data_IF_723387773220
#
_entry.id   IF_723387773220
#
_cell.length_a   1.000
_cell.length_b   1.000
_cell.length_c   1.000
_cell.angle_alpha   90.00
_cell.angle_beta   90.00
_cell.angle_gamma   90.00
#
_symmetry.space_group_name_H-M   'P 1'
#
loop_
_entity.id
_entity.type
_entity.pdbx_description
1 polymer ?
#
# COMPACT_ATOMS: atom_id res chain seq x y z
N UNK A 1 8.15 -14.75 -4.75
CA UNK A 1 7.14 -13.92 -5.44
C UNK A 1 7.55 -13.43 -6.77
N UNK A 2 6.85 -13.32 -7.61
CA UNK A 2 7.42 -13.25 -9.04
C UNK A 2 7.12 -11.88 -9.35
N UNK A 3 8.07 -11.08 -9.81
CA UNK A 3 8.21 -10.03 -10.51
C UNK A 3 6.36 -9.65 -11.09
N UNK A 4 6.48 -10.42 -11.89
CA UNK A 4 5.31 -10.62 -12.62
C UNK A 4 4.30 -10.49 -12.03
N UNK A 5 3.76 -10.73 -10.90
CA UNK A 5 3.02 -10.43 -10.23
C UNK A 5 2.63 -9.33 -9.82
N UNK A 6 3.26 -8.23 -10.35
CA UNK A 6 3.18 -6.70 -9.54
C UNK A 6 2.63 -6.03 -10.99
N UNK A 7 2.21 -6.45 -12.41
CA UNK A 7 1.92 -6.03 -12.89
C UNK A 7 0.79 -5.19 -12.78
N UNK A 8 0.12 -4.27 -13.62
CA UNK A 8 -0.66 -3.65 -13.90
C UNK A 8 -1.72 -4.25 -13.74
N UNK A 9 -2.35 -5.52 -14.36
CA UNK A 9 -3.58 -5.96 -13.85
C UNK A 9 -3.93 -6.60 -12.50
N UNK A 10 -2.59 -6.61 -11.93
CA UNK A 10 -2.73 -6.92 -10.74
C UNK A 10 -3.35 -5.85 -9.46
N UNK A 11 -2.67 -4.90 -9.71
CA UNK A 11 -3.20 -3.43 -9.96
C UNK A 11 -4.73 -3.34 -9.78
N UNK A 12 -5.24 -3.40 -10.78
CA UNK A 12 -6.61 -3.34 -11.05
C UNK A 12 -7.80 -3.68 -10.25
N UNK A 13 -7.40 -4.49 -9.97
CA UNK A 13 -8.11 -5.78 -8.83
C UNK A 13 -8.05 -5.66 -7.41
N UNK A 14 -6.87 -4.63 -7.31
CA UNK A 14 -6.94 -4.64 -5.33
C UNK A 14 -8.08 -3.33 -5.19
N UNK A 15 -8.31 -3.58 -4.20
CA UNK A 15 -9.15 -2.22 -3.37
C UNK A 15 -8.22 -1.08 -3.76
N UNK A 16 -9.24 0.16 -3.68
CA UNK A 16 -8.52 1.46 -3.88
C UNK A 16 -7.73 2.12 -2.69
N UNK A 17 -8.82 1.28 -1.56
CA UNK A 17 -8.40 1.81 -0.14
C UNK A 17 -8.53 0.78 0.74
N UNK A 18 -7.53 0.49 1.73
CA UNK A 18 -7.69 -0.49 2.56
C UNK A 18 -6.91 -0.14 4.13
N UNK A 19 -7.76 -1.11 4.64
CA UNK A 19 -6.90 -0.81 6.18
C UNK A 19 -5.43 -0.42 6.45
N UNK A 20 -4.81 -0.10 7.42
CA UNK A 20 -3.15 0.05 6.77
C UNK A 20 -2.95 -1.40 7.77
N UNK A 21 -3.65 -2.21 8.34
CA UNK A 21 -2.67 -3.82 8.84
C UNK A 21 -3.05 -4.46 7.85
N UNK A 22 -4.34 -4.23 7.10
CA UNK A 22 -4.65 -5.43 5.91
C UNK A 22 -3.57 -4.93 4.79
N UNK A 23 -3.25 -3.74 4.41
CA UNK A 23 -2.06 -3.24 3.41
C UNK A 23 -0.96 -4.12 3.83
N UNK A 24 -0.54 -3.99 5.51
CA UNK A 24 0.71 -4.51 5.58
C UNK A 24 0.82 -6.15 5.26
N UNK A 25 -0.48 -6.96 5.42
CA UNK A 25 -0.28 -8.34 4.55
C UNK A 25 -0.47 -8.36 3.74
N UNK A 26 -1.20 -7.32 2.67
CA UNK A 26 -0.96 -7.65 1.56
C UNK A 26 0.24 -7.66 0.46
N UNK A 27 0.97 -6.85 1.58
CA UNK A 27 2.70 -6.57 0.97
C UNK A 27 3.41 -7.92 1.94
N UNK A 28 2.95 -8.00 2.44
CA UNK A 28 3.69 -9.53 3.29
C UNK A 28 4.28 -9.27 4.27
N UNK A 29 4.50 -8.02 4.86
CA UNK A 29 4.85 -7.52 5.93
C UNK A 29 3.94 -7.39 7.37
N UNK A 30 3.47 -8.61 7.44
CA UNK A 30 2.50 -8.89 8.81
C UNK A 30 3.42 -9.06 9.62
N UNK A 31 4.48 -9.43 9.94
CA UNK A 31 5.24 -9.72 10.58
C UNK A 31 6.31 -8.44 10.90
N UNK A 32 6.01 -7.43 10.38
CA UNK A 32 6.27 -6.13 10.62
C UNK A 32 5.54 -5.09 10.72
N UNK A 33 4.66 -5.28 10.87
CA UNK A 33 3.55 -4.03 10.94
C UNK A 33 4.08 -2.22 11.10
N UNK A 34 5.03 -2.89 12.39
CA UNK A 34 5.64 -1.66 12.73
C UNK A 34 6.18 -0.82 12.33
N UNK A 35 6.97 -1.54 11.56
CA UNK A 35 7.47 -0.78 9.85
C UNK A 35 6.64 0.13 9.07
N UNK A 36 5.42 -0.61 8.53
CA UNK A 36 4.24 -0.10 7.81
C UNK A 36 4.25 1.19 8.66
N UNK A 37 3.60 1.06 10.05
CA UNK A 37 3.19 1.91 10.48
C UNK A 37 4.09 3.57 10.51
N UNK A 38 5.43 3.40 10.69
CA UNK A 38 6.44 3.74 10.93
C UNK A 38 6.20 4.95 9.59
N UNK A 39 5.89 4.45 8.37
CA UNK A 39 5.86 4.57 7.29
C UNK A 39 4.77 5.86 6.96
N UNK A 40 3.62 5.03 7.63
CA UNK A 40 2.65 6.25 7.68
C UNK A 40 2.50 7.53 7.94
N UNK A 41 3.53 7.39 9.34
CA UNK A 41 3.43 8.36 10.45
C UNK A 41 4.62 9.30 9.46
N UNK A 42 5.38 8.54 8.77
CA UNK A 42 6.50 9.81 8.32
C UNK A 42 5.82 10.11 7.00
N UNK A 43 4.66 9.86 6.43
CA UNK A 43 4.59 10.28 5.28
C UNK A 43 4.72 9.76 4.53
N UNK A 44 5.56 8.23 3.77
CA UNK A 44 5.78 7.65 3.17
C UNK A 44 5.13 7.14 2.26
N UNK A 45 3.72 6.46 2.89
CA UNK A 45 2.10 5.70 2.50
C UNK A 45 0.93 7.34 2.56
N UNK A 46 0.26 7.57 1.30
CA UNK A 46 -0.92 8.22 1.52
C UNK A 46 -1.95 7.45 2.13
N UNK A 47 -2.26 8.35 3.11
CA UNK A 47 -3.60 7.88 3.95
C UNK A 47 -4.78 8.47 3.87
N UNK A 48 -5.94 8.08 4.62
CA UNK A 48 -6.99 8.87 4.12
C UNK A 48 -7.77 8.54 5.81
N UNK A 49 -8.17 9.42 6.81
CA UNK A 49 -8.46 9.02 7.81
C UNK A 49 -10.31 8.97 7.79
N UNK A 50 -10.52 7.61 7.77
CA UNK A 50 -12.28 7.64 7.94
C UNK A 50 -12.77 7.09 9.55
N UNK A 51 -13.17 7.83 9.94
CA UNK A 51 -13.96 7.31 11.42
C UNK A 51 -12.55 6.71 12.32
N UNK A 52 -12.35 6.01 12.79
CA UNK A 52 -11.62 5.39 13.76
C UNK A 52 -10.44 5.14 12.96
N UNK A 53 -10.91 4.56 11.43
CA UNK A 53 -9.53 3.32 11.05
C UNK A 53 -8.72 4.64 9.86
N UNK A 54 -7.49 4.26 9.62
CA UNK A 54 -6.78 4.79 8.89
C UNK A 54 -6.35 3.52 7.65
N UNK A 55 -7.14 4.36 6.55
CA UNK A 55 -6.77 3.72 5.63
C UNK A 55 -5.45 3.90 4.66
N UNK A 56 -5.37 3.14 3.99
CA UNK A 56 -4.02 3.59 2.74
C UNK A 56 -4.57 3.52 1.59
N UNK A 57 -4.30 4.44 0.95
CA UNK A 57 -4.56 4.79 -0.32
C UNK A 57 -3.56 4.35 -1.41
N UNK A 58 -4.77 3.00 -1.99
CA UNK A 58 -3.69 2.24 -2.45
C UNK A 58 -3.50 2.58 -3.75
N UNK A 59 -4.89 3.25 -4.44
CA UNK A 59 -4.93 3.52 -5.52
C UNK A 59 -3.48 4.79 -6.15
N UNK A 60 -3.39 5.76 -5.03
CA UNK A 60 -2.48 6.61 -4.85
C UNK A 60 -0.83 6.00 -5.24
N UNK A 61 -0.99 5.15 -3.96
CA UNK A 61 0.56 3.84 -4.39
C UNK A 61 0.88 3.82 -5.63
N UNK A 62 -0.56 2.46 -6.15
CA UNK A 62 -0.43 1.91 -7.26
C UNK A 62 -0.06 3.21 -8.48
N UNK A 63 -0.40 4.38 -8.38
CA UNK A 63 -0.48 4.87 -9.31
C UNK A 63 1.70 5.62 -9.56
N UNK A 64 1.85 5.83 -7.85
CA UNK A 64 3.32 6.53 -8.08
C UNK A 64 4.27 5.97 -8.13
N UNK A 65 3.97 3.97 -7.58
CA UNK A 65 4.60 2.72 -8.26
C UNK A 65 5.02 3.14 -9.94
N UNK A 66 3.82 2.85 -10.33
CA UNK A 66 3.95 3.02 -11.78
C UNK A 66 4.52 4.00 -13.04
N UNK A 67 4.70 5.08 -11.63
CA UNK A 67 5.23 6.40 -13.14
C UNK A 67 6.76 6.40 -12.44
N UNK A 68 6.93 5.18 -11.37
CA UNK A 68 8.47 5.07 -11.01
C UNK A 68 9.48 3.94 -11.71
N UNK A 69 10.60 4.08 -12.94
CA UNK A 69 10.40 3.61 -13.76
C UNK A 69 12.18 3.09 -13.75
N UNK A 70 12.64 3.97 -12.87
CA UNK A 70 13.95 4.00 -12.82
C UNK A 70 14.65 3.72 -11.24
N UNK A 71 13.96 2.68 -10.57
CA UNK A 71 14.42 2.34 -9.36
C UNK A 71 15.42 1.34 -9.31
#
# INVERSE_FOLDING_TARGET
MEVEELNASQFVNCPPLMPWRQFANWIHMESEQETVRGWIDKGYLPTVRMGRHRMVNVALVVKNLLEQEDF
#
